data_IF_414833857205
#
_entry.id   IF_414833857205
#
_cell.length_a   1.000
_cell.length_b   1.000
_cell.length_c   1.000
_cell.angle_alpha   90.00
_cell.angle_beta   90.00
_cell.angle_gamma   90.00
#
_symmetry.space_group_name_H-M   'P 1'
#
loop_
_entity.id
_entity.type
_entity.pdbx_description
1 polymer ?
#
# COMPACT_ATOMS: atom_id res chain seq x y z
N UNK A 1 -15.41 -18.62 -7.87
CA UNK A 1 -15.96 -18.11 -6.92
C UNK A 1 -15.43 -16.85 -6.60
N UNK A 2 -16.54 -16.20 -7.15
CA UNK A 2 -16.68 -14.69 -7.06
C UNK A 2 -16.59 -14.17 -5.51
N UNK A 3 -15.60 -14.00 -4.65
CA UNK A 3 -15.21 -13.20 -3.53
C UNK A 3 -16.00 -12.36 -3.62
N UNK A 4 -17.40 -12.43 -2.74
CA UNK A 4 -17.96 -10.77 -2.61
C UNK A 4 -17.43 -10.18 -2.14
N UNK A 5 -17.53 -8.89 -3.37
CA UNK A 5 -16.34 -8.03 -2.81
C UNK A 5 -17.09 -7.37 -2.09
N UNK A 6 -16.33 -7.28 -0.88
CA UNK A 6 -16.41 -6.81 0.54
C UNK A 6 -16.68 -5.30 -0.27
N UNK A 7 -17.14 -4.24 0.72
CA UNK A 7 -17.20 -2.84 0.59
C UNK A 7 -15.71 -2.06 0.86
N UNK A 8 -15.08 -1.75 0.04
CA UNK A 8 -13.83 -0.83 -0.26
C UNK A 8 -13.82 -0.47 1.50
N UNK A 9 -13.50 -0.66 2.51
CA UNK A 9 -13.17 0.12 3.54
C UNK A 9 -12.03 0.54 3.40
N UNK A 10 -12.46 1.93 3.46
CA UNK A 10 -10.56 2.82 3.81
C UNK A 10 -9.91 2.11 4.65
N UNK A 11 -8.87 1.43 4.26
CA UNK A 11 -7.80 0.79 5.37
C UNK A 11 -6.66 2.34 4.96
N UNK A 12 -6.93 2.57 6.65
CA UNK A 12 -6.15 4.08 7.13
C UNK A 12 -4.91 4.16 6.79
N UNK A 13 -3.97 3.69 5.78
CA UNK A 13 -2.59 4.20 5.41
C UNK A 13 -2.92 3.99 3.59
N UNK A 14 -3.81 3.57 3.02
CA UNK A 14 -3.68 3.68 1.52
C UNK A 14 -3.66 4.91 0.59
N UNK A 15 -4.54 5.79 1.34
CA UNK A 15 -4.80 6.95 0.82
C UNK A 15 -3.81 8.39 1.20
N UNK A 16 -2.80 8.34 2.40
CA UNK A 16 -2.16 9.04 2.81
C UNK A 16 -0.83 8.57 2.61
N UNK A 17 -0.62 7.54 2.39
CA UNK A 17 0.54 6.91 1.93
C UNK A 17 0.82 7.24 0.51
N UNK A 18 1.66 8.45 0.25
CA UNK A 18 1.41 9.10 -1.32
C UNK A 18 2.08 8.03 -1.85
N UNK A 19 1.35 7.64 -2.72
CA UNK A 19 2.09 6.16 -3.49
C UNK A 19 2.58 7.47 -4.73
N UNK A 20 4.06 7.71 -4.22
CA UNK A 20 4.66 8.61 -4.89
C UNK A 20 5.37 7.81 -6.34
N UNK A 21 5.11 6.87 -6.42
CA UNK A 21 5.56 5.75 -7.43
C UNK A 21 3.89 5.70 -8.86
N UNK A 22 2.99 5.96 -8.29
CA UNK A 22 1.59 5.52 -8.78
C UNK A 22 0.81 6.97 -9.54
N UNK A 23 0.48 7.20 -10.89
CA UNK A 23 -0.32 8.10 -11.22
C UNK A 23 -1.43 8.35 -10.66
N UNK A 24 -1.62 10.12 -10.42
CA UNK A 24 -2.87 10.00 -9.15
C UNK A 24 -4.48 9.19 -10.37
N UNK A 25 -4.19 9.58 -11.04
CA UNK A 25 -6.04 9.03 -11.86
C UNK A 25 -5.53 7.44 -11.58
N UNK A 26 -4.68 6.74 -11.55
CA UNK A 26 -4.66 5.16 -10.98
C UNK A 26 -4.84 5.12 -9.38
N UNK A 27 -4.67 5.97 -9.05
CA UNK A 27 -4.89 6.11 -7.18
C UNK A 27 -6.44 5.91 -6.90
N UNK A 28 -7.11 7.22 -8.07
CA UNK A 28 -8.55 7.52 -7.51
C UNK A 28 -9.17 6.15 -8.38
N UNK A 29 -8.58 5.30 -9.65
CA UNK A 29 -9.89 4.37 -9.84
C UNK A 29 -9.39 2.85 -8.73
N UNK A 30 -8.30 2.93 -8.35
CA UNK A 30 -8.08 1.73 -7.33
C UNK A 30 -9.32 1.86 -5.93
N UNK A 31 -9.51 3.26 -5.57
CA UNK A 31 -9.66 3.65 -4.45
C UNK A 31 -11.09 3.36 -4.67
N UNK A 32 -11.75 4.42 -5.75
CA UNK A 32 -13.26 4.69 -5.63
C UNK A 32 -13.64 3.66 -6.55
N UNK A 33 -13.22 3.08 -7.42
CA UNK A 33 -13.68 1.62 -8.27
C UNK A 33 -13.43 0.26 -7.43
N UNK A 34 -12.53 0.23 -6.98
CA UNK A 34 -12.00 -0.94 -6.20
C UNK A 34 -11.30 -1.88 -7.54
N UNK A 35 -10.65 -1.10 -8.30
CA UNK A 35 -10.28 -1.84 -9.50
C UNK A 35 -9.19 -2.87 -8.89
N UNK A 36 -8.79 -4.01 -9.43
CA UNK A 36 -7.59 -4.56 -9.21
C UNK A 36 -6.38 -4.46 -10.09
N UNK A 37 -5.28 -4.26 -9.71
CA UNK A 37 -4.30 -4.06 -10.66
C UNK A 37 -2.94 -5.19 -11.11
N UNK A 38 -2.87 -5.40 -12.27
CA UNK A 38 -2.05 -6.41 -12.43
C UNK A 38 -0.52 -6.52 -12.35
N UNK A 39 0.13 -7.11 -12.14
CA UNK A 39 1.95 -7.00 -11.60
C UNK A 39 2.31 -6.01 -12.60
N UNK A 40 2.02 -6.28 -13.64
CA UNK A 40 2.59 -5.50 -15.14
C UNK A 40 2.13 -3.72 -14.58
N UNK A 41 1.52 -3.29 -14.96
CA UNK A 41 0.52 -2.31 -14.25
C UNK A 41 1.48 -1.26 -12.90
N UNK A 42 0.93 -2.56 -12.22
CA UNK A 42 2.06 -2.54 -10.47
C UNK A 42 3.72 -1.93 -11.06
N UNK A 43 4.11 -2.45 -11.69
CA UNK A 43 5.49 -2.55 -12.06
C UNK A 43 5.75 -0.83 -13.35
N UNK A 44 4.97 -0.52 -13.75
CA UNK A 44 4.54 0.78 -14.64
C UNK A 44 4.58 1.78 -13.96
N UNK A 45 3.43 1.61 -13.05
CA UNK A 45 3.42 2.58 -11.45
C UNK A 45 4.71 2.43 -10.51
N UNK A 46 5.56 1.67 -10.62
CA UNK A 46 6.31 2.15 -9.52
C UNK A 46 6.03 1.23 -8.43
N UNK A 47 5.05 0.28 -7.98
CA UNK A 47 4.49 -0.06 -6.68
C UNK A 47 5.08 -1.38 -6.41
N UNK A 48 5.72 -1.93 -7.86
CA UNK A 48 6.82 -3.10 -7.20
C UNK A 48 7.81 -2.65 -8.60
N UNK A 49 9.09 -3.09 -7.34
CA UNK A 49 10.38 -3.27 -8.30
C UNK A 49 10.64 -3.86 -9.36
N UNK A 50 9.68 -5.33 -9.49
CA UNK A 50 10.37 -6.67 -10.16
C UNK A 50 9.07 -7.18 -9.82
N UNK A 51 8.86 -8.03 -11.20
CA UNK A 51 7.25 -9.00 -11.66
C UNK A 51 8.33 -10.25 -12.38
N UNK A 52 8.14 -10.99 -11.67
CA UNK A 52 8.34 -12.83 -11.55
C UNK A 52 7.57 -13.72 -12.16
N UNK A 53 7.68 -14.66 -12.64
CA UNK A 53 7.19 -16.04 -13.33
C UNK A 53 6.73 -16.54 -12.37
N UNK A 54 5.57 -17.31 -12.25
CA UNK A 54 4.87 -18.01 -11.05
C UNK A 54 5.53 -19.10 -11.35
N UNK A 55 5.84 -19.74 -12.55
CA UNK A 55 6.81 -21.58 -12.37
C UNK A 55 7.81 -21.33 -11.44
N UNK A 56 8.98 -20.52 -10.89
CA UNK A 56 9.99 -20.64 -10.25
C UNK A 56 9.69 -19.38 -9.14
N UNK A 57 8.70 -18.74 -8.61
CA UNK A 57 8.64 -17.67 -8.11
C UNK A 57 9.35 -17.75 -7.14
N UNK A 58 9.15 -18.88 -6.38
CA UNK A 58 9.78 -18.91 -5.10
C UNK A 58 11.54 -19.26 -5.09
N UNK A 59 12.18 -19.66 -6.00
CA UNK A 59 13.56 -19.69 -6.40
C UNK A 59 14.42 -18.51 -6.87
N UNK A 60 13.18 -17.52 -7.03
CA UNK A 60 13.74 -16.68 -7.78
C UNK A 60 13.85 -15.58 -6.32
N UNK A 61 12.87 -15.53 -5.50
CA UNK A 61 13.04 -14.77 -4.43
C UNK A 61 13.94 -15.04 -3.33
N UNK A 62 13.90 -16.14 -3.28
CA UNK A 62 15.02 -16.79 -2.61
C UNK A 62 16.24 -16.32 -2.95
N UNK A 63 16.56 -16.26 -4.12
CA UNK A 63 18.14 -15.57 -5.04
C UNK A 63 18.17 -14.08 -4.50
N UNK A 64 17.20 -13.65 -4.68
CA UNK A 64 17.22 -12.05 -4.32
C UNK A 64 17.23 -11.70 -3.06
N UNK A 65 17.13 -12.99 -1.95
CA UNK A 65 17.21 -12.42 -0.98
C UNK A 65 18.44 -12.63 -0.48
N UNK A 66 19.01 -13.96 -0.86
CA UNK A 66 20.47 -14.20 -0.67
C UNK A 66 21.26 -12.86 -1.14
N UNK A 67 20.69 -12.60 -2.56
CA UNK A 67 22.02 -11.48 -3.13
C UNK A 67 22.02 -10.27 -1.93
N UNK A 68 20.61 -10.08 -1.26
CA UNK A 68 20.67 -8.88 -0.28
C UNK A 68 21.55 -9.25 0.55
N UNK A 69 21.24 -10.54 1.45
CA UNK A 69 22.04 -10.82 2.42
C UNK A 69 23.56 -10.91 2.36
N UNK A 70 23.97 -11.50 1.18
CA UNK A 70 25.35 -11.27 0.72
C UNK A 70 25.95 -9.89 1.25
N UNK A 71 25.47 -8.65 0.59
CA UNK A 71 26.12 -7.40 1.33
C UNK A 71 26.20 -6.77 2.50
N UNK A 72 27.49 -6.23 2.60
CA UNK A 72 27.95 -5.96 3.48
C UNK A 72 27.05 -4.92 5.05
N UNK A 73 26.50 -5.62 6.21
CA UNK A 73 25.58 -4.79 7.08
C UNK A 73 25.28 -3.35 6.65
N UNK A 74 26.69 -2.60 7.00
CA UNK A 74 26.83 -1.61 7.49
C UNK A 74 26.66 -0.71 6.15
N UNK A 75 27.43 -1.01 4.90
CA UNK A 75 27.05 -0.44 3.94
C UNK A 75 25.52 -0.37 3.28
N UNK A 76 24.60 -1.57 3.17
CA UNK A 76 22.89 -1.98 3.36
C UNK A 76 22.60 -0.49 3.98
N UNK A 77 22.67 -0.65 5.45
CA UNK A 77 22.16 0.62 6.26
C UNK A 77 22.57 1.80 5.83
N UNK A 78 23.78 2.53 5.53
CA UNK A 78 23.93 3.84 5.30
C UNK A 78 23.79 3.50 4.09
N UNK A 79 23.01 2.90 2.60
CA UNK A 79 22.68 3.20 1.51
C UNK A 79 21.11 3.55 1.72
N UNK A 80 20.67 2.80 2.48
CA UNK A 80 19.09 2.24 3.40
C UNK A 80 18.79 4.59 3.77
N UNK A 81 19.41 4.36 4.53
CA UNK A 81 19.71 5.76 5.15
C UNK A 81 19.27 7.07 4.69
N UNK A 82 20.19 7.05 3.66
CA UNK A 82 21.28 8.20 2.95
C UNK A 82 19.49 8.04 1.70
N UNK A 83 18.89 7.13 1.17
CA UNK A 83 18.08 6.52 0.09
C UNK A 83 16.59 7.59 0.91
N UNK A 84 16.58 7.01 1.91
CA UNK A 84 15.44 7.88 3.10
C UNK A 84 15.76 9.30 3.21
N UNK A 85 16.17 10.04 3.65
CA UNK A 85 17.37 11.30 3.88
C UNK A 85 16.17 12.19 2.65
N UNK A 86 16.63 11.77 1.47
CA UNK A 86 16.12 12.72 0.23
C UNK A 86 14.34 12.56 0.30
N UNK A 87 14.13 11.19 0.79
CA UNK A 87 12.72 11.62 0.88
C UNK A 87 11.34 12.40 1.82
N UNK A 88 12.61 12.41 2.60
CA UNK A 88 11.71 13.24 3.69
C UNK A 88 11.51 14.42 4.54
N UNK A 89 12.31 15.36 3.79
CA UNK A 89 12.36 16.59 4.42
C UNK A 89 11.14 17.64 4.41
N UNK A 90 10.35 17.55 3.99
CA UNK A 90 9.23 18.44 3.50
C UNK A 90 8.06 16.83 3.22
N UNK A 91 8.07 16.05 2.81
CA UNK A 91 7.07 15.04 2.87
C UNK A 91 6.48 14.65 4.52
N UNK A 92 7.98 14.20 5.35
CA UNK A 92 7.06 14.14 6.70
C UNK A 92 6.42 14.82 7.24
N UNK A 93 6.66 15.97 7.74
CA UNK A 93 5.69 16.72 8.24
C UNK A 93 4.20 16.79 7.49
N UNK A 94 4.15 16.67 6.03
CA UNK A 94 2.90 16.66 5.44
C UNK A 94 2.47 15.53 5.38
N UNK A 95 2.96 14.24 5.79
CA UNK A 95 2.05 12.78 6.07
C UNK A 95 1.86 12.55 7.26
N UNK A 96 2.32 13.20 8.09
CA UNK A 96 1.92 13.28 9.76
C UNK A 96 0.33 13.89 9.74
N UNK A 97 0.22 15.43 8.77
CA UNK A 97 -0.50 16.28 8.88
C UNK A 97 -2.05 15.00 8.02
N UNK A 98 -1.73 14.79 6.94
CA UNK A 98 -2.62 13.69 5.89
C UNK A 98 -3.59 12.25 6.89
N UNK A 99 -2.34 11.72 7.51
CA UNK A 99 -2.70 11.09 8.07
C UNK A 99 -3.21 11.58 9.65
N UNK A 100 -3.19 12.57 10.07
CA UNK A 100 -4.21 13.16 11.16
C UNK A 100 -5.94 13.37 10.33
N UNK A 101 -6.23 13.35 9.63
CA UNK A 101 -7.11 14.07 8.98
C UNK A 101 -7.41 12.65 8.47
N UNK A 102 -7.03 11.95 7.83
CA UNK A 102 -7.55 9.93 7.74
C UNK A 102 -7.81 9.70 8.78
N UNK A 103 -7.26 9.55 9.97
CA UNK A 103 -8.02 9.15 11.08
C UNK A 103 -8.98 9.59 11.55
N UNK A 104 -9.25 10.89 11.36
CA UNK A 104 -10.48 12.01 11.95
C UNK A 104 -11.52 11.97 11.05
N UNK A 105 -11.61 11.42 9.49
CA UNK A 105 -12.17 11.33 8.92
C UNK A 105 -12.95 9.68 8.79
N UNK A 106 -12.13 9.24 9.36
CA UNK A 106 -12.56 7.37 9.67
C UNK A 106 -13.02 7.13 10.63
N UNK A 107 -12.97 7.82 12.00
CA UNK A 107 -13.84 8.04 13.15
C UNK A 107 -14.97 8.42 12.87
N UNK A 108 -15.00 9.39 12.08
CA UNK A 108 -16.44 10.39 11.41
C UNK A 108 -16.97 8.83 10.76
N UNK A 109 -16.21 8.35 9.93
CA UNK A 109 -17.14 7.32 9.28
C UNK A 109 -17.83 6.38 9.94
N UNK A 110 -16.79 5.84 10.59
CA UNK A 110 -17.45 4.32 12.04
C UNK A 110 -18.39 4.48 12.97
N UNK A 111 -18.59 6.09 13.14
CA UNK A 111 -19.82 6.17 13.84
C UNK A 111 -20.73 6.67 13.28
N UNK A 112 -20.71 7.35 12.04
CA UNK A 112 -21.79 7.00 11.44
C UNK A 112 -22.96 5.72 11.30
N UNK A 113 -23.97 6.18 10.88
CA UNK A 113 -25.39 5.06 11.27
C UNK A 113 -24.91 3.73 9.52
N UNK A 114 -24.21 4.51 8.71
CA UNK A 114 -23.28 3.76 7.33
C UNK A 114 -22.48 2.49 8.27
N UNK A 115 -21.69 3.20 8.36
CA UNK A 115 -20.14 2.52 8.94
C UNK A 115 -20.81 1.46 9.94
N UNK A 116 -21.31 1.53 10.77
CA UNK A 116 -22.07 0.77 11.89
C UNK A 116 -22.80 -0.26 11.53
N UNK A 117 -23.89 -0.42 10.48
CA UNK A 117 -24.11 -0.85 9.90
C UNK A 117 -24.01 -2.28 8.90
N UNK A 118 -23.11 -1.35 8.29
CA UNK A 118 -21.97 -2.58 7.42
C UNK A 118 -20.99 -3.42 8.80
N UNK A 119 -20.46 -2.42 9.44
CA UNK A 119 -19.77 -3.50 10.51
C UNK A 119 -20.62 -4.69 11.30
N UNK A 120 -21.65 -4.78 11.65
CA UNK A 120 -22.69 -5.47 11.81
C UNK A 120 -23.27 -6.48 10.87
N UNK A 121 -23.13 -5.99 9.14
CA UNK A 121 -23.62 -6.94 8.38
C UNK A 121 -22.26 -8.02 8.45
N UNK A 122 -21.06 -7.23 8.56
CA UNK A 122 -19.58 -7.84 8.36
C UNK A 122 -19.71 -9.13 9.43
N UNK A 123 -20.10 -9.23 10.63
CA UNK A 123 -19.67 -9.47 11.88
C UNK A 123 -20.91 -10.65 11.69
N UNK A 124 -22.00 -10.18 11.32
CA UNK A 124 -23.65 -11.61 10.99
C UNK A 124 -23.06 -12.44 9.81
N UNK A 125 -22.01 -12.16 9.15
CA UNK A 125 -21.76 -13.45 7.77
C UNK A 125 -20.71 -13.98 8.19
N UNK A 126 -19.72 -14.06 9.24
CA UNK A 126 -18.42 -14.40 9.66
C UNK A 126 -19.06 -15.52 10.19
#
# INVERSE_FOLDING_TARGET
>A
LAAAAAPILPGAAALTARCRALPQALVNDLVIFGRRLSASEALQGGLVSRVLWPDRFDEQVQNIAKDIAAQPLQTIILKKKLLNLKSNSEAEVTFLSCLEAERDLLVEYWTSVEGQELLRATLDSA
#
